data_IF_534411561324
#
_entry.id   IF_534411561324
#
_cell.length_a   1.000
_cell.length_b   1.000
_cell.length_c   1.000
_cell.angle_alpha   90.00
_cell.angle_beta   90.00
_cell.angle_gamma   90.00
#
_symmetry.space_group_name_H-M   'P 1'
#
loop_
_entity.id
_entity.type
_entity.pdbx_description
1 polymer ?
#
# COMPACT_ATOMS: atom_id res chain seq x y z
N UNK A 1 16.56 -15.90 -7.00
CA UNK A 1 17.31 -16.84 -6.37
C UNK A 1 17.78 -16.53 -4.15
N UNK A 2 17.67 -14.67 -4.45
CA UNK A 2 17.78 -14.28 -3.20
C UNK A 2 16.42 -13.63 -2.21
N UNK A 3 15.40 -13.94 -3.12
CA UNK A 3 14.26 -13.62 -2.58
C UNK A 3 13.70 -15.22 -2.25
N UNK A 4 13.95 -15.77 -2.39
CA UNK A 4 13.46 -17.38 -1.87
C UNK A 4 13.98 -17.17 -0.44
N UNK A 5 15.15 -16.82 0.17
CA UNK A 5 16.23 -16.53 1.42
C UNK A 5 15.12 -16.00 2.40
N UNK A 6 14.27 -15.64 2.28
CA UNK A 6 12.99 -14.92 2.87
C UNK A 6 12.01 -15.90 3.26
N UNK A 7 12.30 -16.93 3.11
CA UNK A 7 11.39 -18.37 3.37
C UNK A 7 11.99 -19.46 4.04
N UNK A 8 13.88 -18.99 4.60
CA UNK A 8 14.62 -19.74 5.47
C UNK A 8 14.20 -19.47 6.19
N UNK A 9 14.80 -20.49 7.32
CA UNK A 9 14.45 -20.76 9.04
C UNK A 9 14.34 -19.29 9.54
N UNK A 10 15.56 -18.60 9.36
CA UNK A 10 16.33 -17.16 10.02
C UNK A 10 15.10 -15.79 9.70
N UNK A 11 14.73 -16.18 8.38
CA UNK A 11 13.92 -15.16 7.73
C UNK A 11 12.38 -15.82 8.75
N UNK A 12 11.91 -16.83 8.93
CA UNK A 12 10.61 -16.95 9.56
C UNK A 12 10.91 -16.73 11.04
N UNK A 13 11.90 -16.33 11.84
CA UNK A 13 12.24 -16.30 12.93
C UNK A 13 12.43 -14.52 13.11
N UNK A 14 11.98 -13.89 11.81
CA UNK A 14 12.13 -12.57 11.93
C UNK A 14 10.62 -12.21 11.42
N UNK A 15 9.81 -12.58 10.28
CA UNK A 15 8.33 -12.87 10.13
C UNK A 15 7.41 -13.11 11.30
N UNK A 16 7.98 -14.68 12.01
CA UNK A 16 6.48 -14.99 12.80
C UNK A 16 6.37 -14.20 14.30
N UNK A 17 7.26 -13.49 14.44
CA UNK A 17 6.79 -12.40 15.56
C UNK A 17 5.91 -10.98 15.03
N UNK A 18 6.06 -11.36 14.14
CA UNK A 18 5.10 -10.09 13.47
C UNK A 18 3.98 -9.96 13.02
N UNK A 19 3.59 -11.69 13.16
CA UNK A 19 2.31 -12.07 13.28
C UNK A 19 1.04 -12.49 14.71
N UNK A 20 2.43 -12.42 16.02
CA UNK A 20 2.25 -11.93 17.42
C UNK A 20 1.69 -10.88 17.38
N UNK A 21 0.54 -10.44 18.27
CA UNK A 21 0.07 -9.50 19.01
C UNK A 21 1.17 -8.75 19.92
N UNK A 22 2.07 -9.10 19.88
CA UNK A 22 2.96 -8.08 20.47
C UNK A 22 3.68 -7.10 19.16
N UNK A 23 3.72 -6.15 20.00
CA UNK A 23 3.75 -4.69 19.10
C UNK A 23 5.41 -4.66 18.61
N UNK A 24 6.19 -5.31 20.02
CA UNK A 24 7.98 -5.15 19.40
C UNK A 24 8.45 -6.04 18.44
N UNK A 25 7.75 -7.05 18.29
CA UNK A 25 7.73 -7.78 17.46
C UNK A 25 7.88 -7.85 15.70
N UNK A 26 6.30 -6.83 15.60
CA UNK A 26 6.21 -6.79 14.36
C UNK A 26 7.01 -5.19 13.84
N UNK A 27 7.52 -4.42 15.07
CA UNK A 27 8.26 -3.22 14.26
C UNK A 27 9.98 -3.68 14.13
N UNK A 28 10.28 -4.85 14.53
CA UNK A 28 11.43 -4.91 14.20
C UNK A 28 11.62 -5.53 12.84
N UNK A 29 10.51 -6.73 11.65
CA UNK A 29 10.49 -6.69 10.83
C UNK A 29 10.13 -5.51 9.80
N UNK A 30 9.22 -4.79 10.19
CA UNK A 30 8.98 -3.62 9.42
C UNK A 30 10.32 -2.70 9.40
N UNK A 31 10.92 -2.23 10.89
CA UNK A 31 12.15 -1.31 11.19
C UNK A 31 13.42 -2.31 10.56
N UNK A 32 13.37 -3.10 9.08
CA UNK A 32 14.30 -3.46 8.29
C UNK A 32 14.83 -3.36 7.03
N UNK A 33 15.78 -3.22 6.63
CA UNK A 33 16.05 -3.24 4.99
C UNK A 33 15.28 -3.98 4.11
N UNK A 34 15.08 -5.47 4.61
CA UNK A 34 14.22 -6.38 4.46
C UNK A 34 12.71 -6.02 3.90
N UNK A 35 12.08 -4.90 4.21
CA UNK A 35 10.86 -4.49 4.71
C UNK A 35 10.65 -3.76 3.53
N UNK A 36 11.40 -3.25 2.63
CA UNK A 36 11.34 -2.25 1.49
C UNK A 36 11.60 -2.44 0.33
N UNK A 37 10.61 -2.14 -0.08
CA UNK A 37 10.34 -2.58 -1.87
C UNK A 37 11.00 -0.95 -2.91
N UNK A 38 11.36 -1.65 -4.09
CA UNK A 38 11.72 -0.62 -4.96
C UNK A 38 10.48 0.25 -4.91
N UNK A 39 10.89 1.71 -4.66
CA UNK A 39 9.96 3.04 -4.60
C UNK A 39 9.34 2.68 -6.09
N UNK A 40 8.07 3.69 -6.65
CA UNK A 40 7.46 3.25 -7.95
C UNK A 40 6.80 4.56 -8.38
N UNK A 41 6.83 5.24 -7.49
CA UNK A 41 6.15 6.36 -7.32
C UNK A 41 6.58 7.65 -8.86
N UNK A 42 7.86 7.75 -8.99
CA UNK A 42 8.29 8.64 -9.55
C UNK A 42 8.43 8.21 -11.23
N UNK A 43 8.51 7.02 -11.49
CA UNK A 43 8.19 6.12 -12.95
C UNK A 43 6.68 6.09 -13.11
N UNK A 44 5.80 6.10 -12.25
CA UNK A 44 4.62 6.57 -12.25
C UNK A 44 4.14 7.64 -13.23
N UNK A 45 4.37 8.63 -12.12
CA UNK A 45 4.57 9.90 -12.26
C UNK A 45 5.12 10.30 -13.77
N UNK A 46 6.58 9.95 -14.46
CA UNK A 46 6.70 10.61 -15.42
C UNK A 46 6.22 9.68 -16.42
N UNK A 47 5.45 8.10 -16.25
CA UNK A 47 4.87 7.32 -16.94
C UNK A 47 3.27 8.52 -17.62
N UNK A 48 2.77 8.81 -16.76
CA UNK A 48 1.42 9.47 -16.93
C UNK A 48 2.00 10.91 -17.66
N UNK A 49 2.78 11.50 -17.02
CA UNK A 49 2.67 13.18 -17.39
C UNK A 49 3.10 13.09 -19.26
N UNK A 50 3.91 12.01 -19.32
CA UNK A 50 4.90 11.40 -21.03
C UNK A 50 3.25 11.23 -21.30
N UNK A 51 2.45 10.83 -21.20
CA UNK A 51 0.96 10.23 -22.03
C UNK A 51 -0.05 11.59 -22.11
N UNK A 52 -0.05 12.12 -20.74
CA UNK A 52 -1.48 13.13 -20.74
C UNK A 52 -0.81 14.52 -20.12
N UNK A 53 0.46 14.36 -19.81
CA UNK A 53 1.14 16.02 -19.16
C UNK A 53 1.05 16.89 -19.86
N UNK A 54 0.48 18.64 -20.05
CA UNK A 54 1.41 19.57 -20.72
C UNK A 54 1.73 20.30 -20.30
N UNK A 55 1.64 20.38 -19.11
CA UNK A 55 2.71 21.68 -18.18
C UNK A 55 4.12 20.66 -17.85
N UNK A 56 5.20 21.75 -18.20
CA UNK A 56 6.41 21.03 -18.09
C UNK A 56 6.72 20.40 -17.00
N UNK A 57 7.41 19.03 -17.05
CA UNK A 57 7.81 18.03 -15.78
C UNK A 57 8.85 18.62 -15.10
N UNK A 58 9.85 19.71 -15.13
CA UNK A 58 10.00 20.70 -14.06
C UNK A 58 9.25 22.06 -13.40
N UNK A 59 8.30 21.84 -13.99
CA UNK A 59 8.07 23.49 -13.60
C UNK A 59 6.23 22.23 -12.36
N UNK A 60 5.92 21.14 -12.63
CA UNK A 60 5.03 20.82 -11.60
C UNK A 60 6.47 20.04 -10.34
N UNK A 61 6.98 20.09 -10.28
CA UNK A 61 8.03 19.97 -8.84
C UNK A 61 8.36 20.94 -8.17
N UNK A 62 8.09 22.25 -8.91
CA UNK A 62 8.31 23.50 -8.09
C UNK A 62 8.14 23.89 -6.96
N UNK A 63 6.17 23.68 -6.68
CA UNK A 63 5.45 23.64 -5.87
C UNK A 63 6.11 22.98 -4.52
N UNK A 64 6.21 21.61 -4.87
CA UNK A 64 6.75 21.03 -4.01
C UNK A 64 8.46 21.22 -2.78
N UNK A 65 9.24 21.84 -4.29
CA UNK A 65 10.49 22.17 -4.06
C UNK A 65 10.68 23.37 -2.72
N UNK A 66 9.60 24.26 -3.10
CA UNK A 66 9.53 25.20 -2.46
C UNK A 66 9.20 25.29 -1.25
N UNK A 67 7.89 24.03 -0.84
CA UNK A 67 7.24 23.68 0.09
C UNK A 67 8.43 23.12 1.24
N UNK A 68 9.11 22.25 0.58
CA UNK A 68 10.52 21.51 1.05
C UNK A 68 11.48 22.49 1.98
N UNK A 69 11.74 23.55 0.88
CA UNK A 69 12.92 24.66 1.39
C UNK A 69 12.36 25.60 2.04
N UNK A 70 11.23 25.97 2.16
CA UNK A 70 10.69 27.06 3.20
C UNK A 70 9.67 26.57 4.32
N UNK A 71 9.69 24.89 4.42
CA UNK A 71 9.29 24.51 5.53
C UNK A 71 8.03 24.35 5.29
N UNK A 72 6.98 23.90 6.66
CA UNK A 72 6.02 23.90 6.53
C UNK A 72 5.17 23.47 8.03
N UNK A 73 4.40 23.64 8.61
CA UNK A 73 3.96 23.63 10.51
C UNK A 73 3.36 21.91 10.18
N UNK A 74 4.12 21.39 11.46
CA UNK A 74 3.90 20.11 11.78
C UNK A 74 2.30 19.94 12.39
N UNK A 75 1.42 19.05 11.51
CA UNK A 75 0.62 18.71 11.71
C UNK A 75 -0.25 17.79 12.53
N UNK A 76 -1.45 17.99 13.43
CA UNK A 76 -1.22 17.50 14.28
C UNK A 76 -1.27 15.60 14.26
N UNK A 77 -1.78 15.18 13.29
CA UNK A 77 -1.37 13.71 12.54
C UNK A 77 -0.13 13.79 12.85
N UNK A 78 0.41 14.39 11.74
CA UNK A 78 2.71 14.44 12.10
C UNK A 78 2.83 14.23 13.25
N UNK A 79 2.54 14.83 13.97
CA UNK A 79 2.72 15.27 15.74
C UNK A 79 2.40 13.72 16.31
N UNK A 80 1.58 13.32 16.28
CA UNK A 80 1.17 12.19 17.05
C UNK A 80 1.69 11.05 15.91
N UNK A 81 2.38 10.45 14.97
CA UNK A 81 3.01 9.57 14.59
C UNK A 81 4.21 9.75 14.52
N UNK A 82 4.97 11.05 14.88
CA UNK A 82 6.12 11.05 14.94
C UNK A 82 6.57 10.22 16.94
N UNK A 83 5.84 11.01 17.69
CA UNK A 83 5.23 11.01 18.81
C UNK A 83 5.41 9.60 19.20
N UNK A 84 4.30 8.49 18.22
CA UNK A 84 4.43 6.86 18.82
C UNK A 84 5.73 6.40 18.01
N UNK A 85 6.42 6.76 17.03
CA UNK A 85 7.42 6.59 16.62
C UNK A 85 8.89 7.10 17.08
N UNK A 86 8.98 7.37 18.29
CA UNK A 86 10.53 7.79 19.01
C UNK A 86 11.52 7.20 19.23
N UNK A 87 10.89 5.96 19.09
CA UNK A 87 12.18 4.90 19.79
C UNK A 87 12.64 4.20 18.47
N UNK A 88 11.80 3.93 17.41
CA UNK A 88 12.03 3.48 15.82
C UNK A 88 13.07 4.02 14.88
N UNK A 89 12.48 5.61 15.34
CA UNK A 89 13.37 6.78 14.58
C UNK A 89 14.61 7.13 14.76
N UNK A 90 14.70 6.88 16.45
CA UNK A 90 16.39 6.49 16.78
C UNK A 90 17.02 5.75 16.45
N UNK A 91 16.51 4.81 15.86
CA UNK A 91 17.46 3.95 14.97
C UNK A 91 17.82 4.24 13.83
N UNK A 92 17.75 5.02 13.25
CA UNK A 92 17.95 5.64 12.01
C UNK A 92 18.27 7.42 12.21
N UNK A 93 20.04 7.73 12.07
CA UNK A 93 20.50 8.89 12.37
C UNK A 93 19.90 10.24 12.02
N UNK A 94 19.58 9.91 10.47
CA UNK A 94 19.07 10.87 9.44
C UNK A 94 17.57 11.28 9.84
N UNK A 95 16.53 10.13 10.26
CA UNK A 95 15.43 10.30 10.29
C UNK A 95 14.54 11.14 11.88
N UNK A 96 16.08 10.29 12.86
CA UNK A 96 16.39 11.21 14.07
C UNK A 96 16.70 12.74 13.84
N UNK A 97 17.45 13.01 13.40
CA UNK A 97 18.00 14.48 13.31
C UNK A 97 16.49 15.43 12.60
N UNK A 98 16.10 14.75 11.52
CA UNK A 98 14.99 15.38 10.56
C UNK A 98 13.56 15.48 11.82
N UNK A 99 13.03 14.21 12.26
CA UNK A 99 11.69 13.86 13.25
C UNK A 99 12.31 14.41 14.63
N UNK A 100 13.49 14.62 15.56
CA UNK A 100 13.28 14.42 16.65
C UNK A 100 14.37 16.38 17.08
N UNK A 101 13.93 16.29 18.00
CA UNK A 101 14.58 17.54 18.75
C UNK A 101 16.11 16.76 19.12
N UNK A 102 17.11 18.02 19.29
CA UNK A 102 18.66 17.39 19.69
C UNK A 102 18.31 16.68 20.98
N UNK A 103 17.74 16.51 21.74
CA UNK A 103 17.27 16.03 23.10
C UNK A 103 16.69 14.54 23.06
N UNK A 104 16.82 14.19 22.02
CA UNK A 104 15.46 13.16 21.66
C UNK A 104 13.86 13.06 21.36
N UNK A 105 13.39 13.86 21.93
CA UNK A 105 11.69 14.28 21.85
C UNK A 105 11.04 14.98 20.59
N UNK A 106 10.51 14.25 20.83
CA UNK A 106 9.24 14.65 19.68
C UNK A 106 9.36 16.45 18.77
N UNK A 107 9.34 16.47 17.64
CA UNK A 107 9.04 18.28 17.37
C UNK A 107 7.10 18.14 17.51
N UNK A 108 7.50 19.17 18.42
CA UNK A 108 5.86 19.71 18.38
C UNK A 108 5.15 19.94 17.22
N UNK A 109 3.73 19.92 17.58
CA UNK A 109 2.26 20.24 16.78
C UNK A 109 3.14 21.54 16.61
N UNK A 110 2.83 22.16 15.44
CA UNK A 110 2.88 23.46 15.05
C UNK A 110 4.04 24.45 14.62
N UNK A 111 5.20 23.43 15.06
CA UNK A 111 6.57 23.76 14.61
C UNK A 111 6.62 23.65 13.25
N UNK A 112 7.53 24.51 12.61
CA UNK A 112 7.58 24.41 11.65
C UNK A 112 9.26 23.59 11.12
N UNK A 113 8.74 22.53 10.25
CA UNK A 113 10.11 21.83 9.62
C UNK A 113 10.24 21.98 8.01
N UNK A 114 11.53 22.00 8.00
CA UNK A 114 12.16 22.51 6.92
C UNK A 114 13.12 21.31 6.10
N UNK A 115 13.24 20.87 4.93
CA UNK A 115 13.37 19.60 4.21
C UNK A 115 13.89 19.98 3.17
N UNK A 116 16.11 20.00 3.12
CA UNK A 116 16.28 20.85 2.06
C UNK A 116 17.14 19.71 1.57
N UNK A 117 16.86 18.54 1.74
CA UNK A 117 17.51 17.08 1.24
C UNK A 117 16.77 16.83 0.72
N UNK A 118 15.18 16.87 0.37
CA UNK A 118 14.14 16.49 -0.38
C UNK A 118 13.88 17.54 -1.11
N UNK A 119 14.00 18.74 -1.15
CA UNK A 119 14.11 19.89 -1.89
C UNK A 119 15.33 19.56 -3.31
N UNK A 120 16.45 19.18 -3.10
CA UNK A 120 17.34 19.04 -3.52
C UNK A 120 17.61 17.77 -4.55
N UNK A 121 16.73 16.47 -3.86
CA UNK A 121 15.92 15.51 -4.54
C UNK A 121 14.76 15.82 -5.37
N UNK A 122 14.13 16.61 -5.32
CA UNK A 122 13.15 17.03 -6.31
C UNK A 122 13.74 17.88 -7.15
N UNK A 123 14.42 18.40 -6.50
CA UNK A 123 14.98 19.49 -7.81
C UNK A 123 16.13 18.78 -8.59
N UNK A 124 16.62 17.37 -8.56
CA UNK A 124 17.05 16.50 -9.09
C UNK A 124 16.52 16.05 -10.20
N UNK A 125 15.13 15.48 -9.67
CA UNK A 125 14.08 15.00 -10.65
C UNK A 125 13.40 15.83 -11.15
N UNK A 126 13.34 16.98 -11.50
CA UNK A 126 13.01 18.09 -12.12
C UNK A 126 13.97 18.51 -13.35
N UNK A 127 15.34 18.19 -12.87
CA UNK A 127 16.10 18.41 -13.78
C UNK A 127 16.32 17.07 -14.65
N UNK A 128 16.48 15.86 -14.30
CA UNK A 128 16.73 14.69 -14.75
C UNK A 128 15.87 13.28 -14.92
N UNK A 129 14.63 13.98 -15.33
CA UNK A 129 12.99 12.80 -14.94
C UNK A 129 13.30 12.14 -13.92
N UNK A 130 12.89 11.51 -13.89
CA UNK A 130 12.71 10.17 -13.03
C UNK A 130 14.01 9.17 -13.01
N UNK A 131 15.02 9.48 -14.22
CA UNK A 131 16.22 8.88 -14.00
C UNK A 131 16.95 9.08 -12.87
N UNK A 132 16.88 10.29 -12.45
CA UNK A 132 18.02 11.13 -11.38
C UNK A 132 17.37 10.19 -10.36
N UNK A 133 16.48 9.42 -10.31
CA UNK A 133 16.20 8.97 -8.68
C UNK A 133 16.11 7.35 -8.85
N UNK A 134 16.38 7.06 -10.03
CA UNK A 134 16.92 5.08 -10.22
C UNK A 134 17.83 5.25 -10.53
N UNK A 135 18.94 6.28 -10.96
CA UNK A 135 19.79 6.17 -10.85
C UNK A 135 20.91 6.82 -10.32
N UNK A 136 22.55 7.07 -10.09
CA UNK A 136 23.38 7.93 -9.81
C UNK A 136 23.37 7.97 -8.22
N UNK A 137 23.72 9.18 -7.56
CA UNK A 137 24.22 9.36 -6.26
C UNK A 137 22.30 8.78 -5.13
N UNK A 138 21.23 9.57 -5.81
CA UNK A 138 20.18 8.72 -5.30
C UNK A 138 19.56 7.76 -5.10
N UNK A 139 20.14 7.07 -6.31
CA UNK A 139 19.71 5.18 -6.12
C UNK A 139 20.80 4.95 -5.47
N UNK A 140 21.66 5.16 -5.08
CA UNK A 140 22.75 4.64 -4.16
C UNK A 140 22.79 4.97 -2.81
N UNK A 141 22.51 6.48 -2.43
CA UNK A 141 21.75 6.84 -0.75
C UNK A 141 20.96 5.58 -0.37
N UNK A 142 19.89 5.21 -1.47
CA UNK A 142 18.43 4.30 -1.14
C UNK A 142 19.35 3.16 -0.81
N UNK A 143 20.04 2.62 -1.69
CA UNK A 143 20.36 0.84 -1.37
C UNK A 143 21.41 0.53 -0.22
N UNK A 144 22.33 1.73 -0.21
CA UNK A 144 22.87 2.19 1.01
C UNK A 144 22.20 1.76 1.94
N UNK A 145 21.21 2.89 2.37
CA UNK A 145 20.43 2.97 3.47
C UNK A 145 19.44 1.47 3.32
N UNK A 146 19.11 1.10 2.80
CA UNK A 146 18.89 -0.12 3.00
C UNK A 146 19.51 -1.76 3.49
N UNK A 147 20.71 -1.24 2.96
CA UNK A 147 21.77 -1.83 3.28
C UNK A 147 22.70 -1.99 5.15
N UNK A 148 21.74 -1.17 5.42
CA UNK A 148 22.58 -0.53 7.60
C UNK A 148 22.08 -2.38 8.13
N UNK A 149 23.12 -1.98 8.87
CA UNK A 149 22.78 -3.44 9.55
C UNK A 149 23.08 -3.07 10.89
N UNK A 150 23.43 -1.83 11.37
CA UNK A 150 23.14 -1.17 13.23
C UNK A 150 22.35 0.05 12.90
N UNK A 151 21.76 0.13 14.18
CA UNK A 151 20.91 1.54 14.44
C UNK A 151 22.23 2.50 14.79
N UNK A 152 21.35 3.87 14.47
CA UNK A 152 22.18 4.93 15.37
C UNK A 152 22.82 5.14 16.91
N UNK A 153 23.36 6.40 16.94
CA UNK A 153 24.30 6.16 18.21
C UNK A 153 23.01 6.03 19.29
N UNK A 154 21.70 6.75 19.26
CA UNK A 154 20.46 6.78 19.65
C UNK A 154 19.76 5.83 20.17
N UNK A 155 20.01 4.84 19.27
CA UNK A 155 19.23 3.01 19.42
C UNK A 155 20.58 2.36 18.46
N UNK A 156 21.34 1.63 19.29
CA UNK A 156 22.43 1.22 18.86
C UNK A 156 21.60 -0.42 18.10
N UNK A 157 20.59 -1.08 18.03
CA UNK A 157 20.11 -2.51 17.53
C UNK A 157 20.62 -2.98 16.15
N UNK A 158 20.84 -3.93 16.40
CA UNK A 158 20.91 -4.45 14.93
C UNK A 158 19.46 -4.32 14.28
N UNK A 159 19.90 -4.14 12.84
CA UNK A 159 18.80 -3.88 11.91
C UNK A 159 19.49 -5.06 10.66
N UNK A 160 18.63 -5.58 10.42
CA UNK A 160 18.40 -6.91 9.12
C UNK A 160 18.66 -6.30 7.80
N UNK A 161 19.76 -5.97 7.07
CA UNK A 161 20.01 -5.49 6.20
C UNK A 161 19.28 -6.14 4.46
N UNK A 162 18.47 -5.02 3.92
CA UNK A 162 17.71 -5.47 2.53
C UNK A 162 18.75 -6.16 2.07
N UNK A 163 18.50 -6.84 0.44
CA UNK A 163 19.33 -7.19 -0.64
C UNK A 163 19.47 -6.19 -2.03
N UNK A 164 18.05 -5.16 -1.75
CA UNK A 164 18.65 -4.00 -3.09
C UNK A 164 19.67 -3.89 -3.74
N UNK A 165 19.64 -4.24 -4.74
CA UNK A 165 20.67 -3.65 -6.03
C UNK A 165 20.08 -1.91 -6.36
N UNK A 166 21.70 -1.60 -7.13
CA UNK A 166 21.30 -0.52 -7.89
C UNK A 166 20.35 -0.88 -8.97
N UNK A 167 20.60 -2.02 -9.44
CA UNK A 167 20.56 -2.94 -10.68
C UNK A 167 18.59 -3.26 -10.86
N UNK A 168 18.01 -3.03 -9.24
CA UNK A 168 16.72 -2.97 -9.19
C UNK A 168 16.05 -1.88 -9.13
N UNK A 169 16.74 -0.53 -8.69
CA UNK A 169 16.35 0.92 -9.18
C UNK A 169 16.45 0.78 -10.86
N UNK A 170 17.63 0.75 -11.46
CA UNK A 170 17.76 0.92 -13.08
C UNK A 170 16.72 0.57 -13.61
N UNK A 171 16.41 -1.06 -13.63
CA UNK A 171 15.88 -1.63 -14.22
C UNK A 171 14.26 -1.74 -13.64
N UNK A 172 13.75 -0.83 -12.65
CA UNK A 172 12.26 -0.70 -12.62
C UNK A 172 11.62 -0.16 -13.44
N UNK A 173 10.46 -0.60 -13.56
CA UNK A 173 9.31 0.29 -14.62
C UNK A 173 7.93 -0.19 -14.30
N UNK A 174 7.45 1.25 -14.53
CA UNK A 174 5.73 1.74 -14.11
C UNK A 174 5.00 0.43 -15.09
N UNK A 175 4.17 -0.12 -14.68
CA UNK A 175 3.34 -1.03 -15.59
C UNK A 175 1.65 -0.73 -15.76
N UNK A 176 1.49 -0.15 -16.87
CA UNK A 176 -0.02 -0.33 -17.34
C UNK A 176 -0.60 -1.44 -17.08
N UNK A 177 -1.97 -1.39 -16.57
CA UNK A 177 -2.78 -2.46 -16.49
C UNK A 177 -4.31 -2.29 -16.83
N UNK A 178 -4.86 -2.89 -17.83
CA UNK A 178 -6.23 -3.32 -17.86
C UNK A 178 -7.02 -2.74 -16.48
N UNK A 179 -8.34 -1.74 -16.53
CA UNK A 179 -8.93 -1.30 -15.17
C UNK A 179 -9.45 -2.29 -15.22
N UNK A 180 -9.89 -2.92 -13.69
CA UNK A 180 -11.24 -3.85 -13.48
C UNK A 180 -12.43 -2.78 -13.26
N UNK A 181 -13.54 -3.12 -15.02
CA UNK A 181 -14.54 -2.43 -14.90
C UNK A 181 -16.10 -3.16 -14.36
N UNK A 182 -16.99 -2.87 -13.73
CA UNK A 182 -18.32 -3.66 -13.91
C UNK A 182 -19.41 -2.83 -13.75
N UNK A 183 -20.55 -3.04 -13.81
CA UNK A 183 -21.80 -2.06 -13.78
C UNK A 183 -21.77 -2.32 -12.23
N UNK A 184 -22.64 -0.98 -11.38
CA UNK A 184 -23.12 -1.01 -10.51
C UNK A 184 -25.05 -0.37 -10.95
N UNK A 185 -25.82 -1.20 -10.54
CA UNK A 185 -26.98 -0.35 -11.47
C UNK A 185 -27.08 0.18 -12.61
N UNK A 186 -26.72 1.76 -13.16
CA UNK A 186 -26.62 2.11 -13.84
C UNK A 186 -25.55 2.86 -14.38
N UNK A 187 -24.25 2.96 -13.26
CA UNK A 187 -23.03 3.56 -13.02
C UNK A 187 -22.04 2.32 -13.74
N UNK A 188 -20.78 2.75 -14.08
CA UNK A 188 -19.64 1.72 -14.52
C UNK A 188 -18.75 2.41 -13.36
N UNK A 189 -18.18 1.11 -12.96
CA UNK A 189 -17.30 1.27 -11.82
C UNK A 189 -16.17 0.70 -12.17
N UNK A 190 -14.76 1.17 -12.32
CA UNK A 190 -13.89 0.59 -12.58
C UNK A 190 -12.46 1.34 -11.48
N UNK A 191 -11.86 0.24 -11.04
CA UNK A 191 -10.42 0.67 -10.50
C UNK A 191 -9.35 -0.40 -10.62
N UNK A 192 -8.01 0.02 -10.23
CA UNK A 192 -7.02 -0.58 -10.46
C UNK A 192 -7.21 -2.44 -10.42
N UNK A 193 -6.31 -2.98 -11.48
CA UNK A 193 -6.62 -4.04 -11.66
C UNK A 193 -4.73 -4.92 -10.18
N UNK A 194 -4.88 -5.82 -10.32
CA UNK A 194 -3.50 -6.97 -9.45
C UNK A 194 -2.43 -6.54 -10.21
N UNK A 195 -1.79 -6.09 -9.57
CA UNK A 195 -1.25 -6.30 -7.91
C UNK A 195 -2.40 -5.68 -6.57
N UNK A 196 -2.44 -4.63 -6.87
CA UNK A 196 -3.86 -4.00 -6.27
C UNK A 196 -5.17 -4.90 -6.28
N UNK A 197 -5.93 -5.02 -4.89
CA UNK A 197 -6.82 -5.52 -4.88
C UNK A 197 -8.02 -4.72 -4.92
N UNK A 198 -7.87 -3.81 -4.92
CA UNK A 198 -9.22 -2.55 -4.48
C UNK A 198 -10.06 -2.64 -5.70
N UNK A 199 -9.61 -2.64 -7.17
CA UNK A 199 -10.66 -2.65 -8.17
C UNK A 199 -11.43 -3.95 -7.68
N UNK A 200 -11.31 -5.24 -8.01
CA UNK A 200 -11.63 -6.49 -7.56
C UNK A 200 -12.63 -6.54 -6.22
N UNK A 201 -12.40 -6.03 -5.31
CA UNK A 201 -12.93 -6.14 -4.05
C UNK A 201 -13.67 -4.98 -4.15
N UNK A 202 -13.81 -4.18 -4.53
CA UNK A 202 -14.81 -2.92 -4.54
C UNK A 202 -15.86 -3.28 -5.72
N UNK A 203 -15.89 -4.28 -7.02
CA UNK A 203 -16.75 -4.50 -7.57
C UNK A 203 -17.29 -5.91 -7.68
N UNK A 204 -17.04 -6.63 -6.31
CA UNK A 204 -17.46 -7.61 -5.66
C UNK A 204 -18.14 -7.14 -4.79
N UNK A 205 -18.17 -6.07 -3.89
CA UNK A 205 -19.08 -5.75 -2.64
C UNK A 205 -19.99 -5.40 -3.67
N UNK A 206 -20.14 -4.35 -4.65
CA UNK A 206 -20.94 -3.54 -4.92
C UNK A 206 -21.94 -4.87 -5.64
N UNK A 207 -21.51 -5.97 -6.42
CA UNK A 207 -21.96 -6.52 -7.15
C UNK A 207 -23.20 -7.54 -6.24
N UNK A 208 -22.09 -7.98 -5.39
CA UNK A 208 -22.62 -8.47 -3.69
C UNK A 208 -24.24 -7.60 -3.44
N UNK A 209 -23.90 -6.37 -3.17
CA UNK A 209 -25.15 -5.55 -2.55
C UNK A 209 -26.19 -5.27 -3.60
N UNK A 210 -25.76 -5.56 -4.93
CA UNK A 210 -26.83 -5.20 -6.06
C UNK A 210 -27.89 -5.97 -5.78
N UNK A 211 -27.92 -6.81 -5.08
CA UNK A 211 -28.89 -8.11 -4.87
C UNK A 211 -29.86 -7.79 -3.56
N UNK A 212 -29.78 -6.54 -2.83
CA UNK A 212 -30.10 -6.12 -1.78
C UNK A 212 -31.27 -4.84 -2.29
N UNK A 213 -32.25 -4.27 -2.09
CA UNK A 213 -33.29 -2.91 -1.79
C UNK A 213 -32.48 -1.83 -0.80
N UNK A 214 -31.01 -1.57 -1.06
CA UNK A 214 -30.33 -0.61 -0.23
C UNK A 214 -31.18 1.00 -0.37
N UNK A 215 -31.63 1.08 -1.51
CA UNK A 215 -32.70 2.51 -1.43
C UNK A 215 -33.75 2.36 -0.32
N UNK A 216 -34.00 1.57 -0.27
CA UNK A 216 -35.24 1.65 0.78
C UNK A 216 -34.95 1.81 2.16
N UNK A 217 -33.40 1.33 2.35
CA UNK A 217 -32.77 1.95 3.58
C UNK A 217 -31.91 3.33 3.92
N UNK A 218 -32.36 3.84 3.05
CA UNK A 218 -31.71 5.69 2.78
C UNK A 218 -31.91 6.24 4.22
N UNK A 219 -31.31 6.61 4.97
CA UNK A 219 -31.25 7.49 5.98
C UNK A 219 -32.40 8.50 5.69
N UNK A 220 -33.60 8.80 6.51
CA UNK A 220 -34.48 9.58 6.22
C UNK A 220 -34.00 11.38 6.20
N UNK A 221 -32.89 11.50 7.23
CA UNK A 221 -32.28 12.38 6.98
C UNK A 221 -30.67 12.91 6.66
N UNK A 222 -30.76 13.63 5.51
CA UNK A 222 -29.18 13.31 4.94
C UNK A 222 -28.78 14.69 5.06
N UNK A 223 -27.76 14.87 5.66
CA UNK A 223 -26.71 16.12 6.30
C UNK A 223 -25.30 16.57 5.34
N UNK A 224 -24.74 17.35 5.78
CA UNK A 224 -23.62 17.59 5.12
C UNK A 224 -22.67 16.29 4.96
N UNK A 225 -22.57 15.62 6.10
CA UNK A 225 -22.18 14.37 6.52
C UNK A 225 -23.01 12.78 6.14
N UNK A 226 -23.83 13.33 4.73
CA UNK A 226 -24.35 12.00 4.39
C UNK A 226 -26.06 11.32 4.81
N UNK A 227 -25.78 11.72 6.40
CA UNK A 227 -26.67 10.89 7.39
C UNK A 227 -26.41 9.77 7.71
N UNK A 228 -26.92 9.24 9.24
CA UNK A 228 -26.77 7.74 9.24
C UNK A 228 -27.18 6.82 9.21
N UNK A 229 -26.78 5.63 8.81
CA UNK A 229 -26.98 4.25 8.08
C UNK A 229 -27.70 3.69 8.86
N UNK A 230 -28.68 2.99 8.32
CA UNK A 230 -29.35 1.87 9.22
C UNK A 230 -28.48 1.14 9.65
N UNK A 231 -28.81 -0.35 10.74
CA UNK A 231 -28.46 -1.25 11.64
C UNK A 231 -28.34 -2.01 10.52
N UNK A 232 -29.40 -2.56 9.46
CA UNK A 232 -29.15 -3.20 8.39
C UNK A 232 -28.42 -3.09 7.32
N UNK A 233 -28.52 -1.71 6.94
CA UNK A 233 -27.32 -0.89 5.51
C UNK A 233 -25.69 -1.20 6.00
N UNK A 234 -25.94 -1.25 7.33
CA UNK A 234 -24.55 -1.42 7.44
C UNK A 234 -23.58 -2.91 7.94
N UNK A 235 -24.80 -3.58 7.81
CA UNK A 235 -24.75 -5.39 8.16
C UNK A 235 -24.49 -5.78 6.87
N UNK A 236 -25.46 -5.54 6.00
CA UNK A 236 -25.23 -6.24 4.69
C UNK A 236 -24.04 -5.23 4.11
N UNK A 237 -23.21 -3.93 4.19
CA UNK A 237 -22.20 -3.50 3.76
C UNK A 237 -20.79 -4.43 4.03
N UNK A 238 -20.87 -4.10 5.68
CA UNK A 238 -20.01 -5.41 6.61
C UNK A 238 -19.56 -6.87 6.07
N UNK A 239 -21.02 -7.40 5.81
CA UNK A 239 -21.08 -8.99 5.70
C UNK A 239 -20.35 -9.47 3.67
N UNK A 240 -21.16 -8.03 2.69
CA UNK A 240 -20.88 -8.33 1.45
C UNK A 240 -19.05 -8.09 1.35
N UNK A 241 -18.48 -7.50 2.25
CA UNK A 241 -16.79 -6.95 2.64
C UNK A 241 -16.35 -8.28 2.53
N UNK A 242 -16.74 -9.22 3.95
CA UNK A 242 -16.29 -10.18 4.30
C UNK A 242 -16.22 -11.46 3.19
N UNK A 243 -17.06 -11.84 2.56
CA UNK A 243 -17.15 -12.34 1.60
C UNK A 243 -15.99 -11.72 -0.25
N UNK A 244 -16.01 -10.55 -0.18
CA UNK A 244 -14.92 -10.29 -1.13
C UNK A 244 -13.54 -10.20 -0.87
N UNK A 245 -13.29 -10.03 0.67
CA UNK A 245 -12.00 -10.29 0.78
C UNK A 245 -11.61 -11.56 1.34
N UNK A 246 -12.76 -12.04 1.43
CA UNK A 246 -11.82 -13.83 1.62
C UNK A 246 -12.03 -14.36 -0.03
N UNK A 247 -12.43 -13.93 -1.13
CA UNK A 247 -12.04 -13.96 -2.47
C UNK A 247 -10.57 -13.22 -2.86
N UNK A 248 -10.39 -12.03 -2.48
CA UNK A 248 -9.44 -11.40 -2.30
C UNK A 248 -8.24 -12.22 -1.56
N UNK A 249 -8.39 -12.52 -0.41
CA UNK A 249 -7.25 -13.14 -0.04
C UNK A 249 -6.32 -14.35 -0.42
N UNK A 250 -7.92 -15.70 -0.78
CA UNK A 250 -7.60 -16.57 -1.80
C UNK A 250 -6.94 -16.22 -3.17
N UNK A 251 -6.87 -15.53 -4.10
CA UNK A 251 -6.96 -15.30 -5.13
C UNK A 251 -6.22 -14.29 -5.86
N UNK A 252 -6.28 -13.17 -5.11
CA UNK A 252 -5.70 -11.84 -6.04
C UNK A 252 -4.41 -11.65 -5.26
N UNK A 253 -3.37 -11.84 -6.20
CA UNK A 253 -1.94 -11.06 -6.17
C UNK A 253 -1.62 -10.81 -7.61
N UNK A 254 0.01 -10.68 -7.66
CA UNK A 254 0.84 -10.00 -8.46
C UNK A 254 0.18 -11.08 -9.72
N UNK A 255 -0.59 -10.51 -10.39
CA UNK A 255 -1.08 -11.32 -11.98
C UNK A 255 0.28 -11.69 -13.05
N UNK A 256 1.49 -11.71 -12.68
CA UNK A 256 2.21 -11.27 -13.70
C UNK A 256 3.08 -12.90 -13.48
N UNK A 257 2.79 -13.51 -12.30
CA UNK A 257 3.48 -14.32 -11.30
C UNK A 257 2.16 -15.14 -10.92
N UNK A 258 1.33 -14.99 -10.67
CA UNK A 258 -0.14 -16.20 -10.29
C UNK A 258 -1.43 -15.83 -11.17
N UNK A 259 -1.94 -16.60 -11.94
CA UNK A 259 -2.97 -16.49 -12.54
C UNK A 259 -4.23 -15.95 -11.57
N UNK A 260 -5.08 -15.39 -11.90
CA UNK A 260 -6.30 -15.00 -11.14
C UNK A 260 -7.07 -16.48 -11.89
N UNK A 261 -8.05 -17.31 -10.75
CA UNK A 261 -9.09 -17.76 -11.25
C UNK A 261 -10.07 -18.28 -12.36
N UNK A 262 -10.34 -19.27 -12.89
CA UNK A 262 -10.77 -19.32 -13.84
C UNK A 262 -10.91 -18.24 -15.39
N UNK A 263 -11.49 -17.79 -16.00
CA UNK A 263 -11.79 -16.72 -16.71
C UNK A 263 -10.81 -14.91 -16.40
N UNK A 264 -9.79 -15.27 -14.95
CA UNK A 264 -9.14 -14.13 -14.62
C UNK A 264 -10.73 -13.47 -13.47
N UNK A 265 -10.28 -11.92 -14.07
CA UNK A 265 -11.22 -10.80 -13.61
C UNK A 265 -12.72 -11.00 -13.71
N UNK A 266 -12.48 -10.92 -15.29
CA UNK A 266 -14.23 -11.94 -15.28
C UNK A 266 -15.16 -13.24 -14.70
N UNK A 267 -14.41 -13.69 -14.35
CA UNK A 267 -14.91 -14.39 -13.06
C UNK A 267 -15.41 -13.78 -12.00
N UNK A 268 -14.32 -13.75 -11.42
CA UNK A 268 -14.59 -12.74 -10.36
C UNK A 268 -15.45 -11.86 -9.94
N UNK A 269 -15.83 -10.96 -10.92
CA UNK A 269 -16.67 -9.96 -11.18
C UNK A 269 -18.05 -10.38 -11.90
N UNK A 270 -18.17 -11.74 -12.13
CA UNK A 270 -19.39 -12.20 -13.06
C UNK A 270 -20.80 -11.80 -12.29
N UNK A 271 -21.43 -11.44 -12.86
CA UNK A 271 -22.78 -10.89 -11.85
C UNK A 271 -23.65 -12.62 -11.36
N UNK A 272 -23.83 -13.51 -11.81
CA UNK A 272 -24.30 -14.46 -11.35
C UNK A 272 -23.38 -15.26 -10.41
N UNK A 273 -21.82 -15.05 -10.37
CA UNK A 273 -21.49 -15.55 -9.46
C UNK A 273 -21.05 -14.79 -8.43
N UNK A 274 -21.31 -13.29 -8.69
CA UNK A 274 -21.84 -12.32 -6.55
C UNK A 274 -23.07 -12.36 -6.68
N UNK A 275 -24.25 -13.13 -7.26
CA UNK A 275 -25.44 -13.13 -6.83
C UNK A 275 -25.42 -14.21 -5.77
N UNK A 276 -24.99 -15.42 -6.15
CA UNK A 276 -24.85 -17.01 -5.30
C UNK A 276 -24.11 -16.10 -4.46
N UNK A 277 -22.90 -15.49 -4.32
CA UNK A 277 -22.02 -14.88 -3.10
C UNK A 277 -23.23 -14.36 -2.25
N UNK A 278 -24.33 -13.52 -2.62
CA UNK A 278 -24.77 -12.57 -1.91
C UNK A 278 -26.10 -13.91 -0.94
N UNK A 279 -26.09 -14.78 -1.59
CA UNK A 279 -27.42 -15.63 -0.68
C UNK A 279 -26.71 -15.87 0.50
N UNK A 280 -25.51 -16.19 0.99
CA UNK A 280 -24.91 -16.78 1.89
C UNK A 280 -25.41 -15.44 2.75
N UNK A 281 -25.65 -14.08 2.76
CA UNK A 281 -26.02 -13.05 3.57
C UNK A 281 -27.12 -13.13 4.47
N UNK A 282 -27.49 -13.61 5.82
CA UNK A 282 -28.51 -13.83 6.47
C UNK A 282 -28.45 -11.99 6.66
N UNK A 283 -29.68 -10.86 6.62
CA UNK A 283 -30.36 -9.65 7.06
C UNK A 283 -30.21 -9.70 8.39
N UNK A 284 -30.30 -10.96 9.49
CA UNK A 284 -30.69 -10.96 10.74
C UNK A 284 -29.03 -11.67 12.00
N UNK A 285 -28.56 -12.06 11.06
CA UNK A 285 -27.21 -12.85 11.94
C UNK A 285 -25.58 -12.62 10.99
N UNK A 286 -24.76 -12.31 11.63
CA UNK A 286 -23.52 -11.95 11.07
C UNK A 286 -23.14 -13.74 10.04
N UNK A 287 -22.41 -13.75 9.33
CA UNK A 287 -21.59 -15.23 9.01
C UNK A 287 -20.08 -15.46 9.84
N UNK A 288 -20.02 -14.06 10.77
CA UNK A 288 -18.42 -14.80 11.16
C UNK A 288 -17.31 -13.98 10.48
N UNK A 289 -16.69 -15.50 9.82
CA UNK A 289 -15.96 -15.74 9.29
C UNK A 289 -15.91 -16.37 7.52
N UNK A 290 -15.80 -15.67 6.74
CA UNK A 290 -16.68 -15.71 5.33
C UNK A 290 -15.16 -16.73 4.14
N UNK A 291 -15.75 -17.74 3.82
CA UNK A 291 -15.04 -18.69 3.20
C UNK A 291 -14.74 -18.04 1.55
N UNK A 292 -13.61 -18.15 0.72
CA UNK A 292 -13.69 -17.83 -0.56
C UNK A 292 -14.76 -18.29 -1.08
N UNK A 293 -15.32 -18.04 -2.60
CA UNK A 293 -15.93 -19.21 -3.36
C UNK A 293 -14.74 -19.89 -4.29
N UNK A 294 -15.88 -21.15 -4.27
CA UNK A 294 -15.16 -22.05 -5.83
C UNK A 294 -15.47 -20.98 -7.14
N UNK A 295 -14.13 -21.29 -7.51
CA UNK A 295 -13.85 -21.19 -9.30
C UNK A 295 -13.60 -22.63 -9.86
N UNK A 296 -14.22 -22.90 -10.96
CA UNK A 296 -13.87 -23.88 -11.84
C UNK A 296 -12.11 -24.10 -12.51
N UNK A 297 -11.98 -24.98 -11.78
CA UNK A 297 -10.56 -24.97 -11.98
C UNK A 297 -9.12 -24.62 -10.99
N UNK A 298 -9.53 -24.19 -10.62
CA UNK A 298 -8.98 -23.10 -9.18
C UNK A 298 -8.13 -24.09 -8.74
N UNK A 299 -6.77 -23.62 -8.73
CA UNK A 299 -6.08 -24.49 -7.73
C UNK A 299 -6.40 -23.83 -6.42
N UNK A 300 -6.54 -25.12 -4.90
CA UNK A 300 -6.52 -24.90 -3.61
C UNK A 300 -5.29 -23.80 -3.30
N UNK A 301 -5.95 -22.62 -3.09
CA UNK A 301 -4.61 -21.74 -2.22
C UNK A 301 -4.65 -21.75 -1.28
N UNK A 302 -3.50 -21.52 -0.64
CA UNK A 302 -3.93 -20.62 1.17
C UNK A 302 -3.89 -19.51 0.84
N UNK A 303 -4.81 -19.14 1.80
CA UNK A 303 -5.28 -17.45 2.62
C UNK A 303 -4.30 -16.85 2.93
N UNK A 304 -4.02 -15.34 3.20
CA UNK A 304 -3.36 -14.54 4.04
C UNK A 304 -4.13 -13.57 4.07
N UNK A 305 -4.10 -12.71 5.52
CA UNK A 305 -4.88 -11.61 5.82
C UNK A 305 -3.98 -10.54 6.34
N UNK A 306 -3.66 -9.98 5.98
CA UNK A 306 -2.67 -8.54 6.42
C UNK A 306 -3.02 -7.32 6.05
N UNK A 307 -3.03 -6.17 6.90
CA UNK A 307 -3.74 -5.29 6.36
C UNK A 307 -2.67 -4.07 7.15
N UNK A 308 -2.37 -3.02 6.15
CA UNK A 308 -1.30 -2.01 6.22
C UNK A 308 -2.46 -0.57 6.45
N UNK A 309 -1.86 0.06 7.64
CA UNK A 309 -1.83 1.32 8.07
C UNK A 309 -1.06 2.47 7.65
N UNK A 310 -1.69 3.22 6.68
CA UNK A 310 -0.86 4.57 5.77
C UNK A 310 -1.18 4.68 5.06
N UNK A 311 -2.05 4.91 4.09
CA UNK A 311 -2.11 4.99 3.06
C UNK A 311 -2.46 6.73 2.35
N UNK A 312 -2.27 7.31 1.23
CA UNK A 312 -2.85 9.23 0.72
C UNK A 312 -3.73 8.69 -0.48
N UNK A 313 -4.95 9.27 -0.70
CA UNK A 313 -5.69 9.10 -2.02
C UNK A 313 -5.72 10.13 -2.39
N UNK A 314 -5.75 10.39 -3.54
CA UNK A 314 -6.36 12.08 -4.38
C UNK A 314 -7.04 11.83 -5.53
N UNK A 315 -8.19 12.71 -5.53
CA UNK A 315 -8.94 12.45 -6.74
C UNK A 315 -8.68 13.87 -7.10
N UNK A 316 -9.16 14.07 -7.97
CA UNK A 316 -9.21 15.57 -8.72
C UNK A 316 -10.00 15.43 -10.62
N UNK A 317 -10.91 16.06 -10.46
CA UNK A 317 -11.48 16.48 -11.93
C UNK A 317 -11.35 17.55 -12.02
N UNK A 318 -10.73 18.01 -12.95
CA UNK A 318 -10.28 19.17 -13.62
C UNK A 318 -11.60 20.14 -14.89
N UNK A 319 -11.52 21.01 -15.19
CA UNK A 319 -12.54 21.82 -15.62
C UNK A 319 -12.97 20.93 -17.20
N UNK A 320 -12.03 20.09 -18.02
CA UNK A 320 -12.48 19.63 -18.96
C UNK A 320 -12.74 18.55 -18.60
N UNK A 321 -12.84 17.83 -17.08
CA UNK A 321 -13.65 16.29 -16.85
C UNK A 321 -12.70 15.48 -17.39
N UNK A 322 -11.08 15.54 -17.00
CA UNK A 322 -10.44 14.60 -16.89
C UNK A 322 -10.55 14.23 -15.73
N UNK A 323 -10.01 13.26 -15.14
CA UNK A 323 -10.39 12.23 -13.31
C UNK A 323 -8.66 11.69 -13.86
N UNK A 324 -8.83 12.24 -11.81
CA UNK A 324 -7.23 11.51 -11.81
C UNK A 324 -8.21 10.89 -10.34
N UNK A 325 -7.20 9.07 -10.13
CA UNK A 325 -8.29 8.83 -8.70
C UNK A 325 -6.39 8.01 -8.83
N UNK A 326 -5.42 8.76 -7.24
CA UNK A 326 -4.05 8.20 -7.26
C UNK A 326 -4.38 7.90 -5.79
N UNK A 327 -4.14 6.36 -5.32
CA UNK A 327 -3.35 5.49 -4.30
C UNK A 327 -2.01 5.52 -4.50
N UNK A 328 -1.20 6.40 -3.40
CA UNK A 328 -0.08 6.28 -3.21
C UNK A 328 0.42 5.73 -1.48
N UNK A 329 1.13 4.56 -1.39
CA UNK A 329 2.17 4.94 0.08
C UNK A 329 3.09 4.54 -0.09
N UNK A 330 3.66 4.72 1.51
CA UNK A 330 5.31 3.68 2.21
C UNK A 330 4.52 2.56 3.02
N UNK A 331 3.31 2.79 3.17
CA UNK A 331 2.48 1.16 3.44
C UNK A 331 2.17 1.76 5.17
N UNK A 332 3.40 1.72 5.97
CA UNK A 332 2.85 2.53 7.44
C UNK A 332 2.86 3.36 7.65
N UNK A 333 2.74 4.45 8.38
CA UNK A 333 2.70 5.57 8.53
C UNK A 333 4.09 6.65 8.58
N UNK A 334 5.26 5.66 9.12
CA UNK A 334 6.87 6.32 9.14
C UNK A 334 7.56 4.93 8.25
N UNK A 335 6.73 4.00 7.33
CA UNK A 335 7.37 3.23 6.32
C UNK A 335 8.04 2.38 7.15
N UNK A 336 9.09 2.21 6.87
CA UNK A 336 10.66 1.45 7.52
C UNK A 336 11.59 1.81 8.66
N UNK A 337 11.13 3.09 8.53
CA UNK A 337 11.94 4.30 9.65
C UNK A 337 13.42 4.56 9.01
N UNK A 338 13.94 4.27 8.21
CA UNK A 338 14.60 4.34 7.33
C UNK A 338 14.51 6.14 6.30
N UNK A 339 15.39 6.68 6.78
CA UNK A 339 15.26 8.16 6.12
C UNK A 339 16.30 8.33 5.16
N UNK A 340 16.04 8.86 4.04
CA UNK A 340 17.91 9.15 3.05
C UNK A 340 17.40 10.09 1.91
N UNK A 341 17.98 10.58 1.35
CA UNK A 341 17.20 11.91 0.58
C UNK A 341 16.47 12.67 0.95
N UNK A 342 16.21 13.02 2.32
CA UNK A 342 14.59 14.08 2.99
C UNK A 342 13.28 13.10 2.56
N UNK A 343 13.47 11.59 2.70
CA UNK A 343 11.87 10.90 2.51
C UNK A 343 12.45 9.56 3.13
N UNK A 344 11.46 9.36 3.99
CA UNK A 344 11.39 7.40 4.50
C UNK A 344 11.17 6.69 3.51
N UNK A 345 11.93 5.46 3.85
CA UNK A 345 11.58 4.73 2.92
C UNK A 345 10.65 3.16 3.25
N UNK A 346 9.80 3.27 2.25
CA UNK A 346 8.85 2.43 2.47
C UNK A 346 8.72 0.75 3.17
N UNK A 347 8.29 -0.04 3.65
CA UNK A 347 7.86 -1.05 3.93
C UNK A 347 6.99 -2.17 3.36
N UNK A 348 6.99 -1.38 1.93
CA UNK A 348 5.78 -2.11 1.19
C UNK A 348 5.91 -3.88 1.51
N UNK A 349 7.03 -4.40 1.73
CA UNK A 349 7.02 -5.87 1.10
C UNK A 349 6.21 -6.44 2.51
N UNK A 350 6.20 -5.75 3.72
CA UNK A 350 5.43 -6.08 4.56
C UNK A 350 3.76 -6.72 4.26
N UNK A 351 3.45 -6.14 2.72
CA UNK A 351 2.19 -6.59 2.50
C UNK A 351 2.29 -8.26 1.50
N UNK A 352 3.41 -8.56 1.75
CA UNK A 352 3.13 -10.14 0.95
C UNK A 352 3.12 -11.24 2.32
N UNK A 353 2.09 -12.11 2.17
CA UNK A 353 2.25 -13.14 3.01
C UNK A 353 3.55 -13.46 4.10
N UNK A 354 3.33 -13.50 5.52
CA UNK A 354 4.39 -14.30 6.35
C UNK A 354 4.64 -15.39 5.89
N UNK A 355 3.67 -16.18 5.56
CA UNK A 355 4.10 -18.21 4.84
C UNK A 355 3.43 -18.15 3.49
N UNK A 356 4.93 -18.69 2.73
CA UNK A 356 4.83 -19.20 1.74
C UNK A 356 3.71 -20.23 0.98
N UNK A 357 2.96 -21.16 1.93
CA UNK A 357 1.90 -21.93 1.99
C UNK A 357 1.44 -21.71 3.15
N UNK A 358 -0.07 -22.60 3.07
CA UNK A 358 -0.47 -23.35 4.48
C UNK A 358 -0.83 -25.03 4.09
N UNK A 359 -1.59 -25.44 4.99
CA UNK A 359 -2.29 -26.59 4.68
C UNK A 359 -2.98 -27.05 3.35
N UNK A 360 -3.10 -25.77 2.43
CA UNK A 360 -3.96 -26.17 1.16
C UNK A 360 -2.65 -26.31 0.14
N UNK A 361 -2.14 -25.35 0.15
CA UNK A 361 -0.78 -25.05 -0.98
C UNK A 361 -0.34 -23.83 -0.73
N UNK A 362 0.42 -23.16 -1.65
CA UNK A 362 0.91 -22.35 -1.82
C UNK A 362 0.40 -20.63 -2.13
N UNK A 363 0.59 -20.03 -1.26
CA UNK A 363 -0.31 -18.48 -0.55
C UNK A 363 -0.10 -18.25 -2.03
N UNK A 364 -1.07 -17.29 -2.35
CA UNK A 364 -0.92 -16.85 -3.47
C UNK A 364 -0.22 -15.60 -3.72
N UNK A 365 -0.53 -14.72 -2.74
CA UNK A 365 0.72 -13.16 -2.22
C UNK A 365 1.23 -14.05 -1.56
N UNK A 366 2.08 -14.88 -1.46
CA UNK A 366 3.61 -15.57 -1.55
C UNK A 366 4.89 -14.15 -1.76
N UNK A 367 5.70 -14.10 -1.14
CA UNK A 367 7.55 -13.58 -1.59
C UNK A 367 7.64 -14.25 -2.60
N UNK A 368 8.25 -13.85 -3.65
CA UNK A 368 8.88 -14.09 -5.07
C UNK A 368 9.71 -13.05 -5.30
N UNK A 369 10.63 -13.24 -5.76
CA UNK A 369 11.49 -12.52 -7.01
C UNK A 369 11.28 -11.45 -8.13
N UNK A 370 11.15 -10.47 -8.20
CA UNK A 370 10.57 -9.54 -8.88
C UNK A 370 8.78 -9.05 -9.08
N UNK A 371 8.12 -9.88 -7.85
CA UNK A 371 6.94 -10.12 -7.72
C UNK A 371 6.39 -9.05 -6.59
N UNK A 372 5.47 -7.99 -7.36
CA UNK A 372 4.92 -6.99 -6.69
C UNK A 372 3.91 -7.57 -5.46
N UNK A 373 3.55 -7.43 -4.22
CA UNK A 373 2.87 -7.16 -3.52
C UNK A 373 1.41 -7.14 -3.48
N UNK A 374 0.57 -7.84 -3.30
CA UNK A 374 -0.91 -7.30 -3.20
C UNK A 374 -1.32 -6.23 -2.42
N UNK A 375 -1.20 -5.23 -2.76
CA UNK A 375 -2.05 -3.82 -2.11
C UNK A 375 -3.04 -3.83 -1.22
N UNK A 376 -2.92 -3.63 -0.05
CA UNK A 376 -3.83 -4.11 1.46
C UNK A 376 -5.20 -2.76 0.59
N UNK A 377 -5.22 -1.99 -0.44
CA UNK A 377 -6.53 -1.46 -0.56
C UNK A 377 -6.27 -1.52 -2.11
#
# INVERSE_FOLDING_TARGET
EDYLRYADAATKSLIQPALSPNVGAFANTRASGRSIGTPGLMRMLELAHRDHGRTPWSELLQPAIRIATEGFAISGRMAAAIAASVNDLKRDPDAAAYFLNADGSPRALGSTIQNPDYAATLAAVARGGADAFYTGPIAQSIVDKIRVRQGGPLNPVAITPGLTELSDLSSYRAVRRAPVCTTYREWWVCGMGPPSSGGIAVAQILGILENFDLPSMRPPIIHEEGGKPSVLAAHLVSEAQRLAYADRNQYVADADFVSLPAKGVASMVDKAYLQARASFISPTKSMGTATAGAFPGAVAAGSSAQEGRGTTHVSIVDGDGNVVSLTSSIEARMGSFHFTQGFLLNNELTDFSSEPADAVGPIANRIQGGKRPRSSM
#
